data_IF_277229098949
#
_entry.id   IF_277229098949
#
_cell.length_a   1.000
_cell.length_b   1.000
_cell.length_c   1.000
_cell.angle_alpha   90.00
_cell.angle_beta   90.00
_cell.angle_gamma   90.00
#
_symmetry.space_group_name_H-M   'P 1'
#
loop_
_entity.id
_entity.type
_entity.pdbx_description
1 polymer ?
#
# COMPACT_ATOMS: atom_id res chain seq x y z
N UNK A 1 -13.51 16.69 -9.49
CA UNK A 1 -12.70 18.70 -9.83
C UNK A 1 -11.63 18.18 -10.17
N UNK A 2 -10.94 19.75 -9.82
CA UNK A 2 -9.33 19.45 -9.95
C UNK A 2 -8.49 18.65 -9.22
N UNK A 3 -8.78 18.43 -7.76
CA UNK A 3 -8.50 18.13 -7.12
C UNK A 3 -7.93 16.27 -7.25
N UNK A 4 -8.95 15.74 -7.88
CA UNK A 4 -9.42 14.62 -8.15
C UNK A 4 -8.76 14.04 -9.43
N UNK A 5 -8.40 15.32 -10.32
CA UNK A 5 -7.61 15.01 -11.83
C UNK A 5 -6.41 14.79 -11.13
N UNK A 6 -5.54 15.84 -10.42
CA UNK A 6 -4.14 16.16 -9.98
C UNK A 6 -4.13 14.34 -9.25
N UNK A 7 -4.97 14.17 -8.52
CA UNK A 7 -4.20 12.15 -7.66
C UNK A 7 -4.71 11.22 -8.64
N UNK A 8 -5.28 11.59 -9.53
CA UNK A 8 -5.21 10.45 -10.82
C UNK A 8 -4.15 10.52 -11.54
N UNK A 9 -3.25 11.62 -11.80
CA UNK A 9 -2.59 12.49 -12.85
C UNK A 9 -1.37 11.36 -12.07
N UNK A 10 -1.20 12.79 -10.85
CA UNK A 10 -0.13 11.90 -9.52
C UNK A 10 0.21 10.30 -9.51
N UNK A 11 -1.12 9.49 -9.95
CA UNK A 11 -0.69 7.79 -9.23
C UNK A 11 -0.34 7.40 -10.97
N UNK A 12 -1.09 7.65 -12.37
CA UNK A 12 -0.62 7.81 -13.59
C UNK A 12 0.82 7.75 -13.60
N UNK A 13 1.95 8.91 -12.81
CA UNK A 13 3.17 9.16 -12.80
C UNK A 13 3.91 8.20 -12.26
N UNK A 14 3.38 7.72 -10.82
CA UNK A 14 3.90 6.72 -10.36
C UNK A 14 3.51 5.14 -10.18
N UNK A 15 2.60 4.94 -11.12
CA UNK A 15 2.69 3.88 -12.11
C UNK A 15 3.67 3.66 -13.09
N UNK A 16 3.49 4.57 -13.90
CA UNK A 16 4.70 4.38 -15.02
C UNK A 16 6.07 4.71 -14.37
N UNK A 17 6.29 5.33 -13.45
CA UNK A 17 7.76 4.67 -12.50
C UNK A 17 8.10 3.38 -12.09
N UNK A 18 7.41 2.72 -11.77
CA UNK A 18 7.35 1.32 -11.34
C UNK A 18 6.98 0.87 -12.89
N UNK A 19 6.48 0.60 -14.08
CA UNK A 19 6.73 -0.07 -15.26
C UNK A 19 7.92 0.26 -15.66
N UNK A 20 8.59 0.68 -15.71
CA UNK A 20 10.01 1.41 -16.12
C UNK A 20 10.51 0.63 -15.65
N UNK A 21 10.78 -0.14 -14.54
CA UNK A 21 11.52 -0.87 -13.53
C UNK A 21 12.04 0.34 -12.62
N UNK A 22 11.76 1.29 -12.27
CA UNK A 22 11.81 2.07 -10.62
C UNK A 22 11.00 1.44 -9.74
N UNK A 23 10.73 2.71 -8.50
CA UNK A 23 10.03 1.77 -7.65
C UNK A 23 9.07 3.29 -7.16
N UNK A 24 8.28 2.89 -6.66
CA UNK A 24 6.98 3.72 -6.29
C UNK A 24 7.05 4.65 -5.32
N UNK A 25 8.22 4.60 -4.27
CA UNK A 25 8.76 5.81 -3.42
C UNK A 25 10.56 5.33 -2.95
N UNK A 26 11.17 5.89 -3.51
CA UNK A 26 12.65 6.24 -2.86
C UNK A 26 13.01 5.95 -1.73
N UNK A 27 12.76 6.81 -0.79
CA UNK A 27 12.74 7.40 0.03
C UNK A 27 11.85 7.83 1.36
N UNK A 28 10.73 8.53 0.66
CA UNK A 28 9.64 9.09 1.16
C UNK A 28 8.23 7.99 2.06
N UNK A 29 8.69 7.00 1.48
CA UNK A 29 7.36 5.68 1.62
C UNK A 29 6.35 5.71 1.15
N UNK A 30 5.04 5.02 1.58
CA UNK A 30 4.32 5.01 1.16
C UNK A 30 2.69 5.52 1.56
N UNK A 31 2.67 5.56 3.07
CA UNK A 31 1.76 6.05 3.71
C UNK A 31 0.57 6.33 3.33
N UNK A 32 -0.40 7.47 3.57
CA UNK A 32 -1.53 7.10 3.40
C UNK A 32 -1.84 7.02 1.16
N UNK A 33 -1.21 8.21 0.92
CA UNK A 33 -1.20 8.69 -0.60
C UNK A 33 -0.98 7.77 -1.53
N UNK A 34 -0.13 6.68 -1.52
CA UNK A 34 0.18 5.49 -2.12
C UNK A 34 -0.36 3.97 -1.65
N UNK A 35 -0.50 4.27 -0.67
CA UNK A 35 -0.98 2.56 0.10
C UNK A 35 -2.06 1.57 -1.59
N UNK A 36 -3.00 2.71 -1.82
CA UNK A 36 -3.82 1.94 -3.20
C UNK A 36 -3.13 1.83 -4.38
N UNK A 37 -1.30 2.06 -3.91
CA UNK A 37 -0.29 2.11 -5.66
C UNK A 37 0.49 0.91 -5.29
N UNK A 38 0.49 0.39 -3.95
CA UNK A 38 1.06 -0.41 -3.86
C UNK A 38 0.86 -2.16 -4.72
N UNK A 39 -0.07 -2.10 -5.19
CA UNK A 39 -0.44 -3.38 -6.39
C UNK A 39 0.43 -3.37 -7.64
N UNK A 40 0.71 -1.91 -7.52
CA UNK A 40 1.42 -1.68 -8.75
C UNK A 40 3.25 -2.71 -9.06
N UNK A 41 3.06 -1.94 -7.61
CA UNK A 41 4.75 -1.96 -7.31
C UNK A 41 4.93 -3.93 -6.98
N UNK A 42 4.00 -4.49 -6.25
CA UNK A 42 4.12 -5.46 -5.22
C UNK A 42 2.92 -6.88 -5.61
N UNK A 43 3.91 -8.06 -5.94
CA UNK A 43 2.55 -9.27 -5.94
C UNK A 43 1.52 -9.41 -4.79
N UNK A 44 0.92 -10.36 -5.01
CA UNK A 44 0.06 -10.88 -3.65
C UNK A 44 1.06 -11.68 -3.00
N UNK A 45 2.03 -12.14 -3.11
CA UNK A 45 2.51 -12.92 -2.31
C UNK A 45 3.71 -11.90 -1.56
N UNK A 46 4.20 -11.09 -2.69
CA UNK A 46 5.14 -10.16 -1.57
C UNK A 46 4.14 -9.45 -0.14
N UNK A 47 2.95 -9.11 -1.02
CA UNK A 47 2.01 -8.42 0.32
C UNK A 47 1.88 -9.47 1.15
N UNK A 48 1.65 -10.62 1.39
CA UNK A 48 1.13 -11.53 2.30
C UNK A 48 2.82 -11.72 3.11
N UNK A 49 3.51 -11.32 2.25
CA UNK A 49 4.80 -11.98 3.28
C UNK A 49 5.07 -10.85 4.06
N UNK A 50 4.20 -9.47 3.77
CA UNK A 50 4.67 -8.29 4.58
C UNK A 50 3.53 -8.27 5.85
N UNK A 51 2.87 -8.29 5.34
CA UNK A 51 1.22 -8.84 5.91
C UNK A 51 1.76 -9.80 7.59
N UNK A 52 2.46 -10.80 7.02
CA UNK A 52 3.12 -12.02 7.98
C UNK A 52 3.99 -10.98 9.13
N UNK A 53 5.15 -10.33 8.77
CA UNK A 53 5.51 -9.33 9.45
C UNK A 53 4.91 -8.45 10.22
N UNK A 54 3.86 -7.75 9.68
CA UNK A 54 2.69 -7.18 10.78
C UNK A 54 1.96 -7.59 11.37
N UNK A 55 1.13 -8.41 11.48
CA UNK A 55 0.60 -9.60 11.95
C UNK A 55 0.92 -10.34 13.61
N UNK A 56 2.75 -10.25 13.23
CA UNK A 56 3.59 -10.69 14.29
C UNK A 56 3.52 -9.74 15.31
N UNK A 57 4.57 -8.56 14.69
CA UNK A 57 4.34 -7.30 15.66
C UNK A 57 3.27 -5.85 16.18
N UNK A 58 2.27 -6.65 15.48
CA UNK A 58 0.67 -6.19 16.57
C UNK A 58 -0.40 -6.45 15.72
N UNK A 59 -0.51 -7.92 16.43
CA UNK A 59 -2.05 -8.66 16.47
C UNK A 59 -2.65 -8.20 16.67
N UNK A 60 -3.34 -6.81 17.29
CA UNK A 60 -4.30 -5.97 17.33
C UNK A 60 -4.71 -5.36 16.59
N UNK A 61 -3.84 -5.18 15.87
CA UNK A 61 -4.05 -4.11 14.84
C UNK A 61 -3.84 -2.70 15.11
N UNK A 62 -3.31 -1.82 15.89
CA UNK A 62 -3.42 -0.82 16.66
C UNK A 62 -2.28 -0.29 16.18
N UNK A 63 -1.10 -0.59 15.37
CA UNK A 63 -0.33 0.64 14.83
C UNK A 63 -0.39 1.14 13.83
N UNK A 64 -0.76 2.63 13.68
CA UNK A 64 -1.22 2.88 12.47
C UNK A 64 -1.51 2.57 11.17
N UNK A 65 -2.94 2.53 11.77
CA UNK A 65 -4.35 1.94 10.64
C UNK A 65 -4.91 2.67 9.72
N UNK A 66 -5.15 1.84 8.58
CA UNK A 66 -4.92 2.77 7.20
C UNK A 66 -4.02 3.13 6.55
N UNK A 67 -2.49 2.56 6.99
CA UNK A 67 -1.46 3.34 6.24
C UNK A 67 -0.40 2.29 5.65
N UNK A 68 0.28 2.14 4.61
CA UNK A 68 1.30 1.71 3.84
C UNK A 68 0.44 0.03 3.16
N UNK A 69 -0.49 -0.45 3.54
CA UNK A 69 -1.10 -1.06 2.98
C UNK A 69 -2.56 -0.90 2.60
N UNK A 70 -2.81 -1.69 1.06
CA UNK A 70 -4.17 -1.24 0.60
C UNK A 70 -5.43 -1.61 1.34
N UNK A 71 -6.57 -1.15 1.69
CA UNK A 71 -7.61 -1.57 2.36
C UNK A 71 -8.18 -3.09 2.24
N UNK A 72 -8.39 -3.24 1.15
CA UNK A 72 -8.47 -4.78 0.89
C UNK A 72 -7.87 -5.94 1.43
N UNK A 73 -6.22 -5.52 0.93
CA UNK A 73 -5.50 -6.50 1.69
C UNK A 73 -5.52 -6.41 3.22
N UNK A 74 -6.11 -5.18 4.12
CA UNK A 74 -5.91 -5.43 5.34
C UNK A 74 -6.56 -5.48 5.64
N UNK A 75 -8.66 -5.63 4.83
CA UNK A 75 -9.55 -6.47 5.35
C UNK A 75 -9.55 -7.73 5.38
N UNK A 76 -8.65 -8.32 4.80
CA UNK A 76 -8.70 -10.00 4.94
C UNK A 76 -8.43 -10.71 6.43
N UNK A 77 -6.95 -9.53 6.56
CA UNK A 77 -5.94 -10.44 7.52
C UNK A 77 -6.86 -9.51 8.76
N UNK A 78 -7.16 -8.40 9.18
CA UNK A 78 -7.97 -8.47 10.55
C UNK A 78 -8.94 -8.97 10.54
N UNK A 79 -10.05 -9.91 9.88
CA UNK A 79 -10.73 -10.70 9.98
C UNK A 79 -10.48 -12.11 10.46
N UNK A 80 -9.29 -12.20 9.83
CA UNK A 80 -8.19 -13.69 10.56
C UNK A 80 -7.84 -13.44 11.80
N UNK A 81 -7.57 -12.09 12.54
CA UNK A 81 -7.18 -12.02 14.09
C UNK A 81 -8.26 -11.78 14.81
N UNK A 82 -9.49 -11.28 14.45
CA UNK A 82 -10.86 -11.45 15.22
C UNK A 82 -11.43 -13.24 15.33
#
# INVERSE_FOLDING_TARGET
>A
GELEKVEAFGADILRLCVEVGGCLSGEHGVGVEKRDLMHAQFTADDMEAQMAVKDAFDPDWRLNPGKVFPLDTVEAHRKRAA
#
